data_IF_870090826595
#
_entry.id   IF_870090826595
#
_cell.length_a   1.000
_cell.length_b   1.000
_cell.length_c   1.000
_cell.angle_alpha   90.00
_cell.angle_beta   90.00
_cell.angle_gamma   90.00
#
_symmetry.space_group_name_H-M   'P 1'
#
loop_
_entity.id
_entity.type
_entity.pdbx_description
1 polymer ?
#
# COMPACT_ATOMS: atom_id res chain seq x y z
N UNK A 1 -14.17 -3.59 15.04
CA UNK A 1 -13.22 -3.88 14.26
C UNK A 1 -12.53 -2.68 13.46
N UNK A 2 -13.25 -2.70 12.33
CA UNK A 2 -13.01 -1.56 11.13
C UNK A 2 -12.29 -0.37 11.76
N UNK A 3 -12.90 0.23 12.59
CA UNK A 3 -11.98 1.85 13.35
C UNK A 3 -10.93 1.73 14.19
N UNK A 4 -10.36 0.28 14.65
CA UNK A 4 -9.10 0.44 14.71
C UNK A 4 -7.77 0.05 13.90
N UNK A 5 -8.71 -0.69 12.74
CA UNK A 5 -7.56 -0.97 11.31
C UNK A 5 -7.17 0.14 10.86
N UNK A 6 -8.67 1.32 10.83
CA UNK A 6 -8.15 2.31 9.82
C UNK A 6 -6.82 2.95 10.79
N UNK A 7 -7.51 3.16 12.45
CA UNK A 7 -6.15 4.14 12.99
C UNK A 7 -4.81 3.53 13.03
N UNK A 8 -4.75 2.05 13.10
CA UNK A 8 -3.41 1.52 12.72
C UNK A 8 -2.69 2.04 11.69
N UNK A 9 -3.45 1.64 10.63
CA UNK A 9 -3.37 1.79 8.87
C UNK A 9 -2.61 3.78 8.71
N UNK A 10 -3.76 3.94 9.28
CA UNK A 10 -3.73 5.45 9.00
C UNK A 10 -1.70 5.81 9.82
N UNK A 11 -1.37 5.63 11.22
CA UNK A 11 -0.21 5.46 12.23
C UNK A 11 0.60 4.83 11.23
N UNK A 12 0.58 3.41 10.42
CA UNK A 12 1.82 3.54 9.90
C UNK A 12 2.11 4.29 8.36
N UNK A 13 0.76 4.63 7.51
CA UNK A 13 0.87 5.69 6.86
C UNK A 13 1.70 7.01 7.41
N UNK A 14 1.52 7.07 8.50
CA UNK A 14 1.95 8.34 9.07
C UNK A 14 4.07 8.21 9.13
N UNK A 15 3.98 7.28 9.58
CA UNK A 15 5.31 6.39 9.72
C UNK A 15 5.83 5.71 8.70
N UNK A 16 5.42 5.82 7.15
CA UNK A 16 5.59 4.94 6.00
C UNK A 16 7.12 5.70 5.65
N UNK A 17 7.21 7.37 5.75
CA UNK A 17 8.54 8.01 5.92
C UNK A 17 9.37 7.38 6.68
N UNK A 18 8.86 7.34 7.44
CA UNK A 18 10.20 6.74 8.81
C UNK A 18 11.16 4.97 8.67
N UNK A 19 9.57 4.68 8.53
CA UNK A 19 9.73 2.90 8.34
C UNK A 19 11.19 3.07 6.97
N UNK A 20 10.81 3.94 5.86
CA UNK A 20 11.22 3.66 4.63
C UNK A 20 12.75 3.95 5.18
N UNK A 21 13.07 5.13 5.50
CA UNK A 21 14.18 5.85 6.20
C UNK A 21 15.04 5.10 6.73
N UNK A 22 14.73 3.57 7.95
CA UNK A 22 15.08 3.07 8.69
C UNK A 22 15.08 1.57 7.76
N UNK A 23 14.10 1.18 7.11
CA UNK A 23 14.90 -0.10 6.09
C UNK A 23 15.99 0.94 5.04
N UNK A 24 16.05 1.78 4.59
CA UNK A 24 17.30 2.37 3.43
C UNK A 24 18.92 2.51 4.46
N UNK A 25 18.60 2.45 5.76
CA UNK A 25 19.92 2.28 6.48
C UNK A 25 20.14 1.08 7.08
N UNK A 26 18.88 -0.19 6.88
CA UNK A 26 19.51 -1.39 7.44
C UNK A 26 20.48 -2.01 6.89
N UNK A 27 21.35 -2.66 7.49
CA UNK A 27 22.02 -3.92 7.01
C UNK A 27 21.55 -5.04 6.42
N UNK A 28 21.63 -5.47 5.10
CA UNK A 28 21.21 -6.22 3.95
C UNK A 28 21.06 -7.68 4.80
N UNK A 29 20.10 -7.80 4.88
CA UNK A 29 19.66 -9.32 5.46
C UNK A 29 20.15 -10.71 4.63
N UNK A 30 19.52 -10.26 3.23
CA UNK A 30 19.77 -11.66 2.10
C UNK A 30 18.37 -12.10 1.94
N UNK A 31 18.03 -12.30 0.87
CA UNK A 31 16.52 -13.31 1.04
C UNK A 31 16.37 -14.89 1.58
N UNK A 32 15.93 -14.51 2.79
CA UNK A 32 15.61 -15.65 3.68
C UNK A 32 14.23 -15.96 3.97
N UNK A 33 14.31 -17.39 4.26
CA UNK A 33 13.07 -18.25 4.70
C UNK A 33 12.23 -17.22 5.37
N UNK A 34 12.83 -16.19 6.38
CA UNK A 34 11.79 -15.34 7.60
C UNK A 34 11.16 -14.38 6.05
N UNK A 35 12.17 -13.74 5.08
CA UNK A 35 11.90 -12.72 4.45
C UNK A 35 10.45 -13.05 3.92
N UNK A 36 9.92 -14.47 3.25
CA UNK A 36 8.79 -14.87 2.76
C UNK A 36 7.85 -14.98 3.86
N UNK A 37 8.02 -15.58 4.85
CA UNK A 37 7.03 -15.19 6.00
C UNK A 37 6.46 -13.76 6.26
N UNK A 38 7.77 -12.90 6.32
CA UNK A 38 7.34 -11.35 7.04
C UNK A 38 6.39 -10.79 5.62
N UNK A 39 6.65 -11.52 4.20
CA UNK A 39 6.15 -10.79 2.89
C UNK A 39 4.63 -11.48 3.33
N UNK A 40 4.78 -12.74 3.09
CA UNK A 40 3.14 -13.54 3.22
C UNK A 40 2.37 -12.86 4.25
N UNK A 41 2.91 -12.32 5.68
CA UNK A 41 2.09 -11.52 6.71
C UNK A 41 1.63 -10.34 6.22
N UNK A 42 2.39 -9.63 5.46
CA UNK A 42 1.97 -8.26 4.75
C UNK A 42 0.99 -8.50 3.98
N UNK A 43 1.20 -9.53 2.80
CA UNK A 43 -0.10 -10.31 2.20
C UNK A 43 -1.12 -10.25 2.62
N UNK A 44 -1.35 -10.79 3.74
CA UNK A 44 -2.61 -11.10 4.45
C UNK A 44 -2.73 -9.88 5.13
N UNK A 45 -2.44 -8.89 5.34
CA UNK A 45 -2.59 -7.55 6.39
C UNK A 45 -3.33 -6.75 5.05
N UNK A 46 -2.61 -6.90 4.01
CA UNK A 46 -2.79 -6.31 2.54
C UNK A 46 -4.31 -6.41 1.31
N UNK A 47 -4.78 -7.60 2.04
CA UNK A 47 -5.99 -8.52 1.77
C UNK A 47 -6.85 -8.11 2.16
N UNK A 48 -6.47 -7.82 3.81
CA UNK A 48 -7.64 -7.53 5.10
C UNK A 48 -7.75 -5.60 4.71
N UNK A 49 -7.34 -4.94 4.97
CA UNK A 49 -7.49 -3.65 4.76
C UNK A 49 -6.60 -2.60 3.81
N UNK A 50 -5.39 -3.11 3.10
CA UNK A 50 -5.22 -3.24 1.75
C UNK A 50 -3.89 -1.69 1.76
N UNK A 51 -4.04 -0.53 2.65
CA UNK A 51 -3.81 1.07 3.01
C UNK A 51 -2.61 0.43 3.67
N UNK A 52 -1.39 1.20 3.21
CA UNK A 52 0.37 0.82 3.20
C UNK A 52 1.19 -0.35 3.18
N UNK A 53 0.32 -1.37 2.83
CA UNK A 53 0.73 -2.65 2.58
C UNK A 53 2.28 -2.57 1.39
N UNK A 54 1.76 -1.66 0.22
CA UNK A 54 2.77 -1.31 -0.72
C UNK A 54 4.04 -0.88 0.14
N UNK A 55 3.92 0.07 0.89
CA UNK A 55 5.08 0.41 1.69
C UNK A 55 5.61 -0.22 2.69
N UNK A 56 5.04 -1.29 3.51
CA UNK A 56 5.77 -2.18 4.45
C UNK A 56 6.25 -3.31 3.44
N UNK A 57 5.61 -3.53 2.29
CA UNK A 57 6.35 -4.93 1.27
C UNK A 57 7.42 -4.02 0.48
N UNK A 58 7.62 -2.35 0.49
CA UNK A 58 8.89 -2.04 -0.44
C UNK A 58 9.88 -2.05 1.05
N UNK A 59 9.35 -1.92 2.12
CA UNK A 59 10.66 -1.43 3.23
C UNK A 59 10.98 -2.49 3.42
N UNK A 60 10.40 -4.40 3.86
CA UNK A 60 11.29 -5.21 3.37
C UNK A 60 11.95 -5.83 2.57
N UNK A 61 11.20 -5.35 1.17
CA UNK A 61 12.29 -5.87 0.00
C UNK A 61 13.74 -4.82 -0.03
N UNK A 62 13.81 -3.40 0.39
CA UNK A 62 15.05 -2.66 0.54
C UNK A 62 15.77 -3.34 1.71
N UNK A 63 15.21 -3.71 2.52
CA UNK A 63 16.47 -4.62 3.76
C UNK A 63 16.56 -6.24 3.42
N UNK A 64 15.91 -6.96 2.91
CA UNK A 64 15.92 -8.51 2.18
C UNK A 64 16.73 -8.37 0.88
N UNK A 65 16.67 -7.14 -0.32
CA UNK A 65 17.18 -7.12 -1.77
C UNK A 65 18.39 -5.93 -1.83
N UNK A 66 19.21 -6.24 -1.55
CA UNK A 66 20.64 -5.40 -2.31
C UNK A 66 20.51 -5.09 -4.00
N UNK A 67 19.61 -4.11 -4.19
CA UNK A 67 19.44 -3.68 -5.62
C UNK A 67 19.09 -2.30 -5.75
N UNK A 68 19.16 -1.57 -6.44
CA UNK A 68 18.78 0.05 -6.77
C UNK A 68 17.15 0.19 -6.77
N UNK A 69 16.75 1.25 -5.85
CA UNK A 69 15.73 1.48 -5.15
C UNK A 69 14.63 1.40 -6.59
N UNK A 70 14.57 1.29 -7.53
CA UNK A 70 13.94 1.71 -9.02
C UNK A 70 13.36 0.08 -9.08
N UNK A 71 14.61 -0.85 -9.00
CA UNK A 71 14.21 -2.57 -9.39
C UNK A 71 13.40 -2.96 -8.06
N UNK A 72 13.85 -2.55 -6.72
CA UNK A 72 13.04 -3.20 -5.60
C UNK A 72 11.85 -2.38 -5.89
N UNK A 73 11.64 -1.04 -6.06
CA UNK A 73 10.29 -0.47 -6.13
C UNK A 73 9.19 -1.17 -7.68
N UNK A 74 9.79 -1.75 -8.40
CA UNK A 74 9.66 -2.76 -9.39
C UNK A 74 8.70 -3.97 -8.87
N UNK A 75 10.06 -4.23 -8.35
CA UNK A 75 9.75 -6.01 -7.41
C UNK A 75 8.02 -5.74 -6.52
N UNK A 76 8.52 -4.68 -5.50
CA UNK A 76 7.67 -4.68 -4.97
C UNK A 76 5.75 -4.61 -6.19
N UNK A 77 5.62 -3.41 -6.58
CA UNK A 77 4.75 -3.41 -7.52
C UNK A 77 4.29 -4.89 -8.29
N UNK A 78 5.23 -6.13 -8.87
CA UNK A 78 5.14 -7.05 -9.63
C UNK A 78 4.21 -7.80 -8.07
N UNK A 79 4.95 -8.39 -7.06
CA UNK A 79 4.23 -8.60 -5.94
C UNK A 79 2.85 -8.56 -5.54
N UNK A 80 2.49 -6.98 -5.00
CA UNK A 80 1.52 -6.29 -4.63
C UNK A 80 0.56 -6.70 -5.81
N UNK A 81 0.93 -6.30 -6.95
CA UNK A 81 0.10 -6.51 -7.99
C UNK A 81 -0.48 -7.80 -7.84
N UNK A 82 -0.27 -8.84 -8.56
CA UNK A 82 -0.42 -10.12 -8.60
C UNK A 82 -0.78 -10.53 -7.29
N UNK A 83 -0.72 -10.19 -6.33
CA UNK A 83 -1.83 -10.51 -5.03
C UNK A 83 -3.04 -10.05 -4.84
N UNK A 84 -2.97 -8.52 -5.55
CA UNK A 84 -3.91 -8.15 -5.74
C UNK A 84 -4.69 -8.74 -6.95
N UNK A 85 -4.42 -9.12 -8.29
CA UNK A 85 -5.35 -9.81 -8.85
C UNK A 85 -5.50 -11.05 -9.02
N UNK A 86 -4.61 -12.32 -7.53
CA UNK A 86 -5.32 -13.11 -7.62
C UNK A 86 -6.74 -12.98 -6.76
N UNK A 87 -6.40 -11.62 -5.72
CA UNK A 87 -7.74 -11.83 -4.64
C UNK A 87 -8.72 -11.07 -5.39
N UNK A 88 -8.31 -10.36 -6.61
CA UNK A 88 -9.74 -9.98 -7.34
C UNK A 88 -10.37 -11.03 -8.35
N UNK A 89 -9.47 -12.18 -8.75
CA UNK A 89 -9.95 -13.18 -9.48
C UNK A 89 -10.73 -14.82 -8.55
N UNK A 90 -10.04 -14.88 -6.98
CA UNK A 90 -10.87 -15.51 -6.36
C UNK A 90 -12.43 -14.82 -5.60
N UNK A 91 -12.25 -13.13 -5.48
CA UNK A 91 -13.72 -12.58 -5.37
C UNK A 91 -14.55 -12.67 -6.71
N UNK A 92 -13.84 -12.69 -7.80
CA UNK A 92 -14.83 -12.74 -9.27
C UNK A 92 -15.90 -14.22 -9.04
N UNK A 93 -15.22 -15.31 -8.36
CA UNK A 93 -15.54 -16.25 -8.53
C UNK A 93 -16.56 -16.48 -7.57
N UNK A 94 -15.99 -16.67 -5.89
CA UNK A 94 -16.76 -16.76 -4.57
C UNK A 94 -17.75 -15.80 -4.61
N UNK A 95 -17.38 -14.47 -4.60
CA UNK A 95 -18.05 -13.46 -4.22
C UNK A 95 -19.59 -13.29 -4.97
N UNK A 96 -20.16 -12.61 -4.32
CA UNK A 96 -21.36 -11.97 -5.40
C UNK A 96 -20.99 -10.26 -5.57
N UNK A 97 -20.25 -10.28 -6.89
CA UNK A 97 -19.80 -9.38 -7.47
C UNK A 97 -21.10 -8.64 -8.02
N UNK A 98 -21.53 -7.26 -7.86
CA UNK A 98 -21.93 -6.03 -8.57
C UNK A 98 -21.06 -5.27 -9.33
N UNK A 99 -21.19 -6.21 -11.02
CA UNK A 99 -20.45 -6.32 -12.45
C UNK A 99 -20.15 -4.56 -12.37
N UNK A 100 -21.51 -3.91 -12.88
CA UNK A 100 -21.26 -3.01 -13.08
C UNK A 100 -20.22 -1.47 -12.09
N UNK A 101 -20.59 -1.35 -10.73
CA UNK A 101 -19.68 -1.40 -9.76
C UNK A 101 -18.32 -1.77 -9.93
N UNK A 102 -17.86 -2.91 -10.35
CA UNK A 102 -16.53 -3.47 -10.19
C UNK A 102 -16.02 -2.82 -11.61
N UNK A 103 -16.83 -2.32 -12.68
CA UNK A 103 -16.39 -1.99 -14.18
C UNK A 103 -15.85 -0.38 -13.74
N UNK A 104 -17.17 0.07 -13.22
CA UNK A 104 -17.06 1.53 -12.73
C UNK A 104 -15.48 1.66 -11.46
N UNK A 105 -15.42 1.22 -10.59
CA UNK A 105 -14.12 0.95 -10.44
C UNK A 105 -12.75 0.89 -10.71
N UNK A 106 -12.65 -0.04 -11.51
CA UNK A 106 -11.78 -0.21 -12.30
C UNK A 106 -11.39 0.89 -12.91
N UNK A 107 -12.25 1.44 -13.89
CA UNK A 107 -12.10 2.41 -14.64
C UNK A 107 -11.51 3.66 -14.12
N UNK A 108 -11.73 3.89 -12.92
CA UNK A 108 -11.51 4.93 -11.76
C UNK A 108 -10.46 4.50 -11.33
N UNK A 109 -10.11 3.52 -10.96
CA UNK A 109 -9.09 3.30 -10.63
C UNK A 109 -7.48 3.50 -11.26
N UNK A 110 -7.65 2.90 -12.27
CA UNK A 110 -7.42 2.78 -13.66
C UNK A 110 -6.59 4.44 -14.33
N UNK A 111 -7.77 4.97 -14.15
CA UNK A 111 -7.87 6.33 -14.75
C UNK A 111 -6.78 7.11 -13.36
N UNK A 112 -7.69 7.21 -12.54
CA UNK A 112 -6.83 7.89 -11.20
C UNK A 112 -5.48 7.57 -11.30
N UNK A 113 -4.97 6.25 -11.26
CA UNK A 113 -3.72 5.84 -11.45
C UNK A 113 -2.87 6.63 -12.00
N UNK A 114 -3.40 6.46 -13.35
CA UNK A 114 -2.88 7.30 -14.54
C UNK A 114 -2.46 9.06 -14.04
N UNK A 115 -3.58 9.39 -14.37
CA UNK A 115 -3.43 10.72 -13.86
C UNK A 115 -2.75 11.22 -12.38
N UNK A 116 -2.68 10.81 -11.43
CA UNK A 116 -2.82 10.59 -10.20
C UNK A 116 -0.94 10.75 -10.27
N UNK A 117 -0.02 9.67 -10.92
CA UNK A 117 0.80 9.46 -11.32
C UNK A 117 2.04 10.65 -12.20
N UNK A 118 1.10 11.13 -13.09
CA UNK A 118 0.99 12.41 -13.76
C UNK A 118 1.44 13.14 -12.95
N UNK A 119 0.21 13.87 -12.46
CA UNK A 119 0.21 15.16 -11.50
C UNK A 119 1.27 14.80 -10.05
N UNK A 120 1.35 13.83 -9.71
CA UNK A 120 3.11 14.01 -8.32
C UNK A 120 3.94 14.23 -8.94
N UNK A 121 4.30 13.74 -10.57
CA UNK A 121 5.56 14.64 -11.16
C UNK A 121 6.28 15.49 -10.96
N UNK A 122 4.66 16.20 -11.05
CA UNK A 122 4.49 17.66 -11.69
C UNK A 122 4.32 18.75 -10.10
N UNK A 123 4.15 18.52 -9.08
CA UNK A 123 4.32 18.80 -7.66
C UNK A 123 5.05 18.66 -6.94
N UNK A 124 5.22 19.91 -6.24
CA UNK A 124 6.28 19.77 -5.40
C UNK A 124 6.24 18.58 -4.10
N UNK A 125 6.95 18.26 -3.41
CA UNK A 125 7.33 16.75 -3.23
C UNK A 125 6.62 16.92 -1.82
N UNK A 126 6.53 18.57 -1.18
CA UNK A 126 7.02 18.44 0.92
C UNK A 126 4.74 19.19 0.83
N UNK A 127 4.37 20.13 -0.07
CA UNK A 127 3.17 20.34 -0.02
C UNK A 127 2.11 19.09 0.17
N UNK A 128 2.33 18.31 -0.90
CA UNK A 128 1.58 17.11 -1.93
C UNK A 128 1.46 16.18 -0.39
N UNK A 129 2.79 16.26 0.13
CA UNK A 129 2.96 14.82 1.73
C UNK A 129 1.51 15.29 2.53
N UNK A 130 2.29 16.74 3.26
CA UNK A 130 1.32 17.74 3.90
C UNK A 130 -0.32 17.39 3.38
N UNK A 131 -0.89 17.92 2.03
CA UNK A 131 -2.11 17.65 2.08
C UNK A 131 -2.78 16.02 1.90
N UNK A 132 -1.97 15.23 1.61
CA UNK A 132 -2.32 13.27 1.54
C UNK A 132 -2.33 13.52 3.55
N UNK A 133 -1.62 13.90 3.89
CA UNK A 133 -1.38 13.77 5.76
C UNK A 133 -2.38 14.10 6.20
N UNK A 134 -2.86 15.37 6.19
CA UNK A 134 -3.95 16.46 7.40
C UNK A 134 -5.24 15.35 6.62
N UNK A 135 -5.70 15.26 5.26
CA UNK A 135 -6.98 14.88 4.17
C UNK A 135 -6.93 12.97 5.60
N UNK A 136 -6.17 12.38 5.40
CA UNK A 136 -6.00 10.89 5.72
C UNK A 136 -6.18 11.59 7.44
N UNK A 137 -5.58 12.24 8.34
CA UNK A 137 -6.31 12.41 9.48
C UNK A 137 -7.52 13.35 9.53
N UNK A 138 -8.00 14.02 8.82
CA UNK A 138 -9.62 14.62 8.49
C UNK A 138 -10.66 13.30 8.60
N UNK A 139 -9.90 12.16 7.68
CA UNK A 139 -11.03 10.88 7.56
C UNK A 139 -10.99 10.38 8.86
N UNK A 140 -10.17 10.10 9.03
CA UNK A 140 -10.00 9.08 10.73
C UNK A 140 -10.73 9.93 11.63
N UNK A 141 -10.29 11.23 11.84
CA UNK A 141 -11.62 11.84 12.91
C UNK A 141 -12.78 11.83 12.46
N UNK A 142 -13.18 11.73 11.54
CA UNK A 142 -14.62 11.65 10.83
C UNK A 142 -15.08 10.54 10.91
N UNK A 143 -14.32 9.63 10.45
CA UNK A 143 -15.10 7.74 10.51
C UNK A 143 -14.87 7.71 12.42
N UNK A 144 -14.03 8.14 13.09
CA UNK A 144 -14.19 7.94 15.04
C UNK A 144 -15.56 8.55 15.26
N UNK A 145 -15.74 9.47 14.93
CA UNK A 145 -17.13 10.42 15.43
C UNK A 145 -18.45 9.83 14.91
N UNK A 146 -18.27 9.09 13.70
CA UNK A 146 -19.58 8.38 13.63
C UNK A 146 -19.52 7.28 13.36
N UNK A 147 -18.79 6.23 14.54
CA UNK A 147 -18.55 5.02 14.86
C UNK A 147 -18.99 5.22 16.22
#
# INVERSE_FOLDING_TARGET
IVPWLIGGASLVLLAAPRLRRLAEGAEHHGLSPLTAVVAFLIGVYGGYFGAAAGVLMLALLVTAWNQPLARTNAAKNLVTGSANLLAAIVFAITGKVVWPAALAVCLGSLGGSWLGSALVRRLPATPLRIAIGIGGLGLAVVLGLRA
#
